data_IF_148884721454
#
_entry.id   IF_148884721454
#
_cell.length_a   1.000
_cell.length_b   1.000
_cell.length_c   1.000
_cell.angle_alpha   90.00
_cell.angle_beta   90.00
_cell.angle_gamma   90.00
#
_symmetry.space_group_name_H-M   'P 1'
#
loop_
_entity.id
_entity.type
_entity.pdbx_description
1 polymer ?
#
# COMPACT_ATOMS: atom_id res chain seq x y z
N UNK A 1 -0.74 16.46 -3.67
CA UNK A 1 -1.70 15.73 -4.42
C UNK A 1 -2.01 14.86 -5.61
N UNK A 2 -2.90 13.93 -5.22
CA UNK A 2 -2.85 13.15 -6.39
C UNK A 2 -3.37 13.66 -8.03
N UNK A 3 -2.77 13.21 -8.84
CA UNK A 3 -3.21 13.92 -10.20
C UNK A 3 -3.34 12.95 -10.84
N UNK A 4 -4.46 13.19 -12.03
CA UNK A 4 -5.15 12.47 -12.79
C UNK A 4 -4.40 12.07 -13.70
N UNK A 5 -3.44 12.09 -13.95
CA UNK A 5 -2.07 11.50 -14.56
C UNK A 5 -1.56 9.76 -13.33
N UNK A 6 -1.76 10.03 -12.28
CA UNK A 6 -1.60 8.88 -11.18
C UNK A 6 -3.09 8.32 -11.07
N UNK A 7 -3.86 9.17 -11.13
CA UNK A 7 -5.21 8.12 -11.21
C UNK A 7 -5.75 7.45 -12.28
N UNK A 8 -4.88 8.14 -13.97
CA UNK A 8 -5.38 6.86 -14.86
C UNK A 8 -3.90 6.25 -15.29
N UNK A 9 -2.68 6.68 -14.24
CA UNK A 9 -2.01 5.19 -14.54
C UNK A 9 -2.69 4.03 -13.54
N UNK A 10 -2.97 4.42 -12.71
CA UNK A 10 -3.92 2.89 -11.38
C UNK A 10 -4.31 2.33 -12.33
N UNK A 11 -5.63 3.05 -12.88
CA UNK A 11 -6.63 2.45 -13.74
C UNK A 11 -6.02 1.55 -14.72
N UNK A 12 -4.97 2.22 -15.76
CA UNK A 12 -4.44 1.53 -16.07
C UNK A 12 -4.47 -0.16 -16.11
N UNK A 13 -4.42 -0.63 -14.70
CA UNK A 13 -3.96 -1.74 -14.33
C UNK A 13 -5.39 -2.67 -14.45
N UNK A 14 -6.63 -1.95 -14.10
CA UNK A 14 -7.52 -2.71 -14.67
C UNK A 14 -8.41 -2.35 -16.00
N UNK A 15 -7.80 -3.17 -16.99
CA UNK A 15 -8.01 -2.22 -18.45
C UNK A 15 -9.49 -3.50 -18.71
N UNK A 16 -9.98 -4.50 -17.96
CA UNK A 16 -11.21 -5.13 -18.14
C UNK A 16 -11.92 -4.53 -17.01
N UNK A 17 -12.09 -3.88 -16.11
CA UNK A 17 -13.02 -3.39 -15.54
C UNK A 17 -13.54 -2.13 -15.66
N UNK A 18 -14.93 -2.10 -16.13
CA UNK A 18 -15.55 -1.42 -16.94
C UNK A 18 -16.12 0.07 -16.16
N UNK A 19 -16.34 -0.69 -14.57
CA UNK A 19 -16.63 0.21 -13.69
C UNK A 19 -16.01 1.31 -13.10
N UNK A 20 -14.34 0.72 -13.22
CA UNK A 20 -12.68 1.24 -12.89
C UNK A 20 -12.96 1.92 -13.84
N UNK A 21 -12.83 1.95 -15.07
CA UNK A 21 -12.83 3.03 -16.65
C UNK A 21 -14.07 3.80 -16.06
N UNK A 22 -14.80 3.89 -16.13
CA UNK A 22 -16.28 4.82 -15.67
C UNK A 22 -16.23 5.66 -14.57
N UNK A 23 -15.01 5.59 -13.81
CA UNK A 23 -14.88 6.57 -12.37
C UNK A 23 -13.88 7.59 -13.19
N UNK A 24 -14.49 8.98 -13.07
CA UNK A 24 -13.38 10.24 -13.40
C UNK A 24 -12.24 10.59 -12.13
N UNK A 25 -11.55 11.44 -12.71
CA UNK A 25 -10.89 11.71 -11.51
C UNK A 25 -11.25 12.90 -11.17
N UNK A 26 -12.44 13.69 -11.52
CA UNK A 26 -13.45 14.69 -10.81
C UNK A 26 -14.07 14.30 -9.41
N UNK A 27 -15.06 13.00 -9.74
CA UNK A 27 -15.71 12.19 -9.00
C UNK A 27 -14.69 11.78 -7.97
N UNK A 28 -13.66 11.04 -8.00
CA UNK A 28 -12.40 11.11 -7.17
C UNK A 28 -12.60 12.19 -6.24
N UNK A 29 -12.09 12.96 -7.04
CA UNK A 29 -12.25 14.59 -5.64
C UNK A 29 -13.52 14.90 -4.99
N UNK A 30 -13.96 14.78 -5.91
CA UNK A 30 -15.28 15.21 -5.31
C UNK A 30 -15.95 14.54 -3.81
N UNK A 31 -15.92 13.29 -3.69
CA UNK A 31 -16.18 12.42 -2.75
C UNK A 31 -14.78 11.95 -1.68
N UNK A 32 -13.81 12.86 -2.10
CA UNK A 32 -12.08 12.94 -0.95
C UNK A 32 -12.22 14.37 -0.23
N UNK A 33 -12.93 15.72 -0.92
CA UNK A 33 -12.24 16.74 -0.31
C UNK A 33 -14.07 17.15 0.41
N UNK A 34 -14.42 16.60 1.74
CA UNK A 34 -15.11 16.83 2.63
C UNK A 34 -16.58 16.40 2.39
N UNK A 35 -16.34 15.58 1.54
CA UNK A 35 -17.95 14.67 1.04
C UNK A 35 -18.21 13.64 2.56
N UNK A 36 -18.91 13.91 3.54
CA UNK A 36 -19.41 13.11 4.31
C UNK A 36 -19.55 12.43 4.21
N UNK A 37 -18.49 10.72 4.64
CA UNK A 37 -18.49 9.56 4.30
C UNK A 37 -20.32 9.06 5.24
N UNK A 38 -21.16 9.09 4.88
CA UNK A 38 -22.31 8.54 5.78
C UNK A 38 -22.19 7.31 6.14
N UNK A 39 -21.76 7.13 7.37
CA UNK A 39 -21.57 5.61 7.97
C UNK A 39 -22.71 5.54 8.56
N UNK A 40 -23.48 6.13 8.56
CA UNK A 40 -24.77 6.07 9.34
C UNK A 40 -26.13 5.32 8.53
N UNK A 41 -25.75 5.10 7.17
CA UNK A 41 -26.09 4.27 5.75
C UNK A 41 -24.98 4.08 5.00
N UNK A 42 -24.14 3.30 5.18
CA UNK A 42 -23.16 2.32 3.77
C UNK A 42 -24.46 1.89 3.01
N UNK A 43 -24.22 2.35 1.73
CA UNK A 43 -25.25 1.93 0.62
C UNK A 43 -25.18 0.52 0.56
N UNK A 44 -26.83 0.20 1.16
CA UNK A 44 -27.02 -1.17 1.04
C UNK A 44 -27.46 -1.70 0.17
N UNK A 45 -25.69 -2.11 -1.28
CA UNK A 45 -26.02 -2.77 -2.60
C UNK A 45 -26.20 -3.96 -2.17
N UNK A 46 -27.19 -4.40 -1.94
CA UNK A 46 -27.53 -6.11 -2.15
C UNK A 46 -27.77 -6.30 -3.45
N UNK A 47 -26.66 -7.01 -4.09
CA UNK A 47 -26.34 -7.49 -5.61
C UNK A 47 -26.00 -9.17 -5.71
N UNK A 48 -26.54 -9.55 -5.97
CA UNK A 48 -25.82 -10.71 -6.90
C UNK A 48 -24.86 -11.17 -7.59
N UNK A 49 -24.05 -11.42 -7.68
CA UNK A 49 -22.71 -11.87 -8.43
C UNK A 49 -21.86 -11.28 -7.28
N UNK A 50 -21.22 -12.22 -6.40
CA UNK A 50 -19.90 -12.34 -5.84
C UNK A 50 -18.84 -13.09 -6.89
N UNK A 51 -18.94 -12.30 -7.94
CA UNK A 51 -17.49 -12.73 -9.31
C UNK A 51 -16.51 -11.73 -8.56
N UNK A 52 -16.06 -12.23 -7.86
CA UNK A 52 -14.39 -11.59 -7.29
C UNK A 52 -13.58 -12.65 -8.51
N UNK A 53 -13.28 -11.78 -9.85
CA UNK A 53 -12.05 -11.71 -10.70
C UNK A 53 -10.92 -11.32 -9.41
N UNK A 54 -10.07 -12.10 -9.43
CA UNK A 54 -9.02 -12.29 -8.07
C UNK A 54 -8.25 -11.91 -8.89
N UNK A 55 -7.50 -10.90 -9.16
CA UNK A 55 -6.09 -10.55 -9.82
C UNK A 55 -4.84 -11.65 -8.95
N UNK A 56 -5.40 -13.14 -9.75
CA UNK A 56 -4.25 -14.35 -9.80
C UNK A 56 -3.03 -13.52 -10.20
N UNK A 57 -2.49 -13.87 -9.40
CA UNK A 57 -1.05 -13.10 -9.88
C UNK A 57 -0.13 -14.73 -10.21
N UNK A 58 -0.96 -15.60 -11.28
CA UNK A 58 -0.78 -16.85 -11.43
C UNK A 58 0.96 -16.86 -12.11
N UNK A 59 1.74 -17.53 -11.64
CA UNK A 59 3.04 -17.81 -11.82
C UNK A 59 4.23 -17.15 -11.85
N UNK A 60 4.26 -15.98 -10.67
CA UNK A 60 5.54 -14.82 -10.20
C UNK A 60 5.85 -16.19 -9.20
N UNK A 61 6.73 -16.79 -9.10
CA UNK A 61 7.55 -17.49 -7.95
C UNK A 61 8.60 -15.88 -7.29
N UNK A 62 7.85 -15.43 -5.98
CA UNK A 62 9.36 -14.88 -5.72
C UNK A 62 9.95 -15.64 -4.77
N UNK A 63 10.89 -15.46 -4.40
CA UNK A 63 11.85 -16.16 -3.08
C UNK A 63 11.44 -15.58 -1.75
N UNK A 64 11.92 -16.21 -0.96
CA UNK A 64 11.67 -16.07 0.12
C UNK A 64 12.28 -14.67 1.13
N UNK A 65 13.51 -14.00 0.55
CA UNK A 65 13.83 -12.60 0.81
C UNK A 65 12.49 -12.23 0.40
N UNK A 66 12.26 -12.19 -1.04
CA UNK A 66 11.60 -10.77 -1.92
C UNK A 66 9.93 -11.33 -1.52
N UNK A 67 9.64 -11.82 -0.95
CA UNK A 67 8.45 -12.49 0.01
C UNK A 67 8.15 -11.69 1.10
N UNK A 68 9.35 -11.89 1.99
CA UNK A 68 9.13 -11.36 3.60
C UNK A 68 9.89 -9.16 3.22
N UNK A 69 10.32 -9.26 2.20
CA UNK A 69 10.24 -7.65 1.51
C UNK A 69 8.78 -7.04 1.19
N UNK A 70 7.83 -7.99 0.76
CA UNK A 70 6.57 -8.11 0.21
C UNK A 70 5.79 -7.84 1.72
N UNK A 71 6.31 -8.17 2.45
CA UNK A 71 4.84 -7.98 3.82
C UNK A 71 5.32 -6.29 4.38
N UNK A 72 6.67 -6.35 4.34
CA UNK A 72 7.00 -4.89 4.50
C UNK A 72 6.64 -3.81 3.88
N UNK A 73 6.61 -3.98 2.82
CA UNK A 73 5.67 -2.68 1.79
C UNK A 73 4.41 -3.02 2.11
N UNK A 74 3.45 -3.86 2.48
CA UNK A 74 2.52 -4.04 2.45
C UNK A 74 2.17 -3.31 4.26
N UNK A 75 2.83 -3.45 5.06
CA UNK A 75 2.99 -2.77 6.04
C UNK A 75 3.30 -1.53 6.46
N UNK A 76 4.02 -1.15 5.14
CA UNK A 76 4.57 0.49 5.03
C UNK A 76 3.07 1.15 4.43
N UNK A 77 2.59 0.23 3.30
CA UNK A 77 1.40 1.35 2.90
C UNK A 77 0.09 1.10 3.59
N UNK A 78 -0.30 0.16 4.80
CA UNK A 78 -0.87 0.31 6.05
C UNK A 78 -0.85 1.08 6.69
N UNK A 79 0.39 1.58 7.30
CA UNK A 79 0.69 2.67 8.17
C UNK A 79 0.38 4.33 7.31
N UNK A 80 0.87 4.14 6.35
CA UNK A 80 0.73 5.47 5.51
C UNK A 80 -0.57 5.90 5.53
N UNK A 81 -2.06 4.22 5.89
CA UNK A 81 -3.00 5.26 5.39
C UNK A 81 -3.78 5.09 7.12
N UNK A 82 -3.41 4.87 8.12
CA UNK A 82 -3.60 4.73 9.19
C UNK A 82 -4.39 3.26 9.13
N UNK A 83 -4.69 2.28 8.05
CA UNK A 83 -5.55 0.91 8.43
C UNK A 83 -4.22 -0.02 8.78
N UNK A 84 -3.89 0.18 10.04
CA UNK A 84 -3.34 -0.66 11.06
C UNK A 84 -4.32 -2.34 10.95
N UNK A 85 -5.34 -2.10 11.36
CA UNK A 85 -6.18 -3.15 11.10
C UNK A 85 -6.54 -4.06 9.90
N UNK A 86 -6.15 -3.60 9.05
CA UNK A 86 -6.05 -4.51 7.60
C UNK A 86 -4.73 -5.35 7.68
N UNK A 87 -4.03 -5.22 8.29
CA UNK A 87 -2.79 -6.26 8.91
C UNK A 87 -3.18 -7.61 9.23
N UNK A 88 -3.68 -7.39 9.42
CA UNK A 88 -4.77 -8.94 10.24
C UNK A 88 -4.87 -9.86 9.09
N UNK A 89 -5.64 -9.21 8.00
CA UNK A 89 -6.07 -10.19 6.54
C UNK A 89 -4.80 -10.43 5.77
N UNK A 90 -3.75 -9.73 5.82
CA UNK A 90 -2.75 -9.64 4.92
C UNK A 90 -2.33 -11.64 4.68
N UNK A 91 -2.48 -12.35 3.81
CA UNK A 91 -2.06 -13.30 3.05
C UNK A 91 -0.40 -13.86 2.69
N UNK A 92 -0.10 -15.10 2.55
CA UNK A 92 1.57 -14.70 1.75
C UNK A 92 1.22 -14.57 0.06
N UNK A 93 0.29 -14.90 -0.38
CA UNK A 93 -0.37 -14.44 -1.76
C UNK A 93 -0.78 -13.30 -1.90
N UNK A 94 -1.12 -12.29 -1.54
CA UNK A 94 -0.90 -10.97 -1.29
C UNK A 94 0.08 -10.05 -1.18
N UNK A 95 1.29 -10.72 -0.16
CA UNK A 95 2.49 -10.30 0.03
C UNK A 95 3.20 -10.65 -1.34
N UNK A 96 3.15 -11.99 -1.63
CA UNK A 96 4.10 -12.00 -2.98
C UNK A 96 3.34 -11.39 -4.28
N UNK A 97 2.36 -10.70 -4.55
CA UNK A 97 1.58 -10.03 -5.26
C UNK A 97 1.88 -8.34 -5.43
N UNK A 98 2.69 -8.12 -3.83
CA UNK A 98 3.24 -6.43 -3.16
C UNK A 98 4.44 -6.80 -3.80
N UNK A 99 4.84 -7.77 -3.52
CA UNK A 99 6.30 -8.17 -3.62
C UNK A 99 6.94 -8.06 -5.36
N UNK A 100 6.17 -8.68 -6.34
CA UNK A 100 6.38 -8.40 -7.89
C UNK A 100 5.81 -6.99 -8.50
N UNK A 101 5.05 -6.40 -7.74
CA UNK A 101 4.91 -5.11 -7.93
C UNK A 101 5.80 -4.56 -7.76
N UNK A 102 6.67 -4.64 -6.67
CA UNK A 102 7.78 -3.83 -6.48
C UNK A 102 9.33 -4.19 -6.47
N UNK A 103 9.21 -5.49 -7.55
CA UNK A 103 10.47 -6.29 -8.24
C UNK A 103 11.85 -5.11 -8.73
N UNK A 104 11.12 -3.83 -9.90
CA UNK A 104 12.10 -3.33 -10.24
C UNK A 104 12.99 -2.67 -9.24
N UNK A 105 12.12 -2.51 -7.57
CA UNK A 105 13.23 -1.48 -6.65
C UNK A 105 13.56 -2.76 -5.25
N UNK A 106 12.81 -3.97 -5.42
CA UNK A 106 13.25 -4.45 -4.16
C UNK A 106 14.92 -4.58 -3.53
N UNK A 107 15.74 -4.78 -4.24
CA UNK A 107 17.45 -4.47 -4.10
C UNK A 107 17.99 -3.15 -3.45
N UNK A 108 16.99 -1.99 -3.76
CA UNK A 108 17.46 -0.69 -3.22
C UNK A 108 16.48 -0.59 -1.37
N UNK A 109 15.05 -1.33 -1.55
CA UNK A 109 14.71 -1.43 -0.23
C UNK A 109 15.76 -2.38 0.84
N UNK A 110 16.41 -3.27 0.30
CA UNK A 110 17.11 -4.12 1.31
C UNK A 110 17.36 -3.15 2.39
N UNK A 111 18.26 -2.22 1.93
CA UNK A 111 19.48 -1.15 2.81
C UNK A 111 18.38 -0.28 4.15
N UNK A 112 16.93 -0.10 3.48
CA UNK A 112 16.12 0.90 4.44
C UNK A 112 15.57 -0.58 5.48
N UNK A 113 15.64 -1.76 4.99
CA UNK A 113 14.81 -3.04 5.71
C UNK A 113 16.14 -3.24 6.59
N UNK A 114 17.26 -3.45 6.56
CA UNK A 114 18.40 -3.42 7.54
C UNK A 114 18.72 -2.43 8.70
N UNK A 115 18.73 -1.18 7.98
CA UNK A 115 18.34 0.00 9.02
C UNK A 115 16.79 -0.26 10.16
N UNK A 116 15.73 -0.62 9.46
CA UNK A 116 14.83 -0.65 10.19
C UNK A 116 14.69 -2.08 11.78
N UNK A 117 15.85 -2.82 10.64
CA UNK A 117 16.04 -4.68 11.31
C UNK A 117 16.63 -4.16 12.56
N UNK A 118 17.54 -3.25 12.76
CA UNK A 118 18.98 -3.06 13.22
C UNK A 118 19.04 -3.48 15.28
N UNK A 119 19.31 -3.56 15.38
CA UNK A 119 19.37 -4.31 17.15
C UNK A 119 18.95 -2.43 17.95
N UNK A 120 18.12 -1.84 18.30
CA UNK A 120 17.93 -0.60 18.84
C UNK A 120 17.47 0.26 18.23
N UNK A 121 16.84 0.32 17.08
CA UNK A 121 16.23 0.60 15.86
C UNK A 121 14.79 1.47 16.71
N UNK A 122 15.37 3.06 17.06
CA UNK A 122 14.65 3.69 17.06
C UNK A 122 12.91 3.54 16.40
N UNK A 123 12.00 4.35 16.84
CA UNK A 123 10.96 4.73 16.41
C UNK A 123 10.78 5.63 14.91
N UNK A 124 11.71 6.49 14.80
CA UNK A 124 12.24 7.26 14.08
C UNK A 124 12.92 6.72 13.20
N UNK A 125 13.83 5.96 13.48
CA UNK A 125 14.32 4.84 12.31
C UNK A 125 13.50 4.42 11.51
N UNK A 126 12.64 3.15 12.49
CA UNK A 126 11.47 2.77 11.64
C UNK A 126 10.37 3.47 10.34
N UNK A 127 10.14 4.98 10.97
CA UNK A 127 9.48 6.08 10.23
C UNK A 127 9.79 6.62 9.18
N UNK A 128 11.35 6.34 8.80
CA UNK A 128 12.02 6.90 8.46
C UNK A 128 12.51 6.00 7.08
N UNK A 129 12.25 4.91 7.71
CA UNK A 129 12.39 4.00 6.57
C UNK A 129 11.17 3.90 6.03
N UNK A 130 10.25 3.64 6.81
CA UNK A 130 8.97 3.47 6.07
C UNK A 130 8.67 4.60 4.56
N UNK A 131 9.30 5.82 5.27
CA UNK A 131 8.80 6.91 4.58
C UNK A 131 9.98 6.61 3.00
N UNK A 132 11.45 5.85 3.30
CA UNK A 132 12.27 6.15 2.58
C UNK A 132 12.18 4.94 1.64
N UNK A 133 10.89 3.32 1.98
CA UNK A 133 10.56 2.82 1.32
C UNK A 133 9.46 3.05 0.15
N UNK A 134 8.52 4.10 0.38
CA UNK A 134 7.55 4.75 -0.32
C UNK A 134 8.28 5.93 -1.01
N UNK A 135 9.53 6.28 -0.90
CA UNK A 135 10.08 7.60 -2.24
C UNK A 135 10.77 6.25 -2.85
N UNK A 136 11.12 5.58 -2.67
CA UNK A 136 11.86 4.19 -3.08
C UNK A 136 10.87 3.96 -4.31
N UNK A 137 9.86 3.55 -4.12
CA UNK A 137 8.55 2.33 -5.01
C UNK A 137 8.42 3.73 -5.39
N UNK A 138 7.78 5.02 -5.11
CA UNK A 138 7.53 5.92 -5.97
C UNK A 138 8.77 6.51 -7.32
N UNK A 139 9.44 6.85 -6.85
CA UNK A 139 10.95 6.54 -7.83
C UNK A 139 11.29 5.66 -9.13
N UNK A 140 10.76 4.35 -8.40
CA UNK A 140 11.08 3.21 -9.32
C UNK A 140 9.59 3.32 -10.09
N UNK A 141 8.30 4.18 -10.05
CA UNK A 141 7.43 4.30 -10.90
C UNK A 141 6.54 2.71 -10.80
N UNK A 142 6.58 2.21 -9.40
CA UNK A 142 5.86 1.08 -9.15
C UNK A 142 4.66 1.57 -8.21
N UNK A 143 4.37 2.69 -7.96
CA UNK A 143 3.61 2.80 -6.48
C UNK A 143 2.32 2.40 -7.36
N UNK A 144 1.82 2.71 -8.54
CA UNK A 144 0.23 2.10 -8.99
C UNK A 144 -0.08 0.89 -8.92
N UNK A 145 1.16 -0.34 -9.39
CA UNK A 145 1.00 -1.38 -9.43
C UNK A 145 1.37 -2.02 -7.73
N UNK A 146 2.13 -1.66 -6.68
CA UNK A 146 1.91 -1.72 -5.75
C UNK A 146 0.51 -1.58 -4.91
N UNK A 147 -0.26 -0.33 -4.66
CA UNK A 147 -1.36 -0.04 -4.63
C UNK A 147 -2.28 -0.85 -4.88
N UNK A 148 -2.34 -1.44 -6.25
CA UNK A 148 -3.52 -2.11 -7.02
C UNK A 148 -3.14 -3.70 -6.60
N UNK A 149 -1.55 -4.40 -6.32
CA UNK A 149 -1.68 -5.35 -5.38
C UNK A 149 -2.25 -5.71 -3.93
N UNK A 150 -2.35 -4.36 -3.15
CA UNK A 150 -2.29 -3.79 -1.66
C UNK A 150 -3.89 -4.23 -1.49
N UNK A 151 -4.40 -3.68 -2.57
CA UNK A 151 -5.83 -3.44 -2.74
C UNK A 151 -6.58 -4.76 -3.27
N UNK A 152 -5.80 -5.76 -4.07
CA UNK A 152 -6.38 -6.47 -4.89
C UNK A 152 -7.52 -7.73 -4.46
N UNK A 153 -7.44 -7.70 -3.23
CA UNK A 153 -8.22 -8.91 -2.24
C UNK A 153 -9.41 -7.95 -1.76
N UNK A 154 -9.27 -6.95 -2.40
CA UNK A 154 -10.69 -6.00 -1.46
C UNK A 154 -11.97 -6.08 -2.32
N UNK A 155 -12.88 -5.93 -1.87
CA UNK A 155 -14.10 -5.73 -2.63
C UNK A 155 -14.32 -4.10 -3.43
N UNK A 156 -14.57 -4.18 -4.44
CA UNK A 156 -14.76 -3.26 -5.62
C UNK A 156 -14.35 -1.60 -4.65
N UNK A 157 -15.71 -1.29 -4.08
CA UNK A 157 -15.58 -0.01 -3.40
C UNK A 157 -14.59 0.21 -2.85
N UNK A 158 -14.73 -1.02 -1.76
CA UNK A 158 -13.98 -0.70 -0.35
C UNK A 158 -11.91 -0.70 -1.18
N UNK A 159 -11.57 -1.62 -2.25
CA UNK A 159 -10.77 -1.35 -3.15
C UNK A 159 -10.49 0.07 -3.40
N UNK A 160 -11.53 1.30 -4.28
CA UNK A 160 -11.52 2.37 -4.80
C UNK A 160 -10.96 2.95 -3.34
N UNK A 161 -11.82 3.15 -2.39
CA UNK A 161 -11.89 4.14 -1.18
C UNK A 161 -10.30 3.79 -0.79
N UNK A 162 -9.31 2.89 -0.90
CA UNK A 162 -8.64 2.46 -0.08
C UNK A 162 -6.94 3.18 -1.37
N UNK A 163 -7.44 2.63 -2.19
CA UNK A 163 -6.77 3.05 -3.35
C UNK A 163 -6.08 4.47 -3.60
N UNK A 164 -7.56 5.20 -3.65
CA UNK A 164 -7.68 6.41 -3.56
C UNK A 164 -6.82 7.42 -2.31
N UNK A 165 -7.44 6.73 -0.98
CA UNK A 165 -6.60 6.98 0.36
C UNK A 165 -5.29 6.60 -0.02
N UNK A 166 -4.34 5.49 -0.07
CA UNK A 166 -2.94 5.61 -0.17
C UNK A 166 -2.59 5.75 -1.43
N UNK A 167 -2.97 6.25 -2.59
CA UNK A 167 -2.27 7.13 -3.50
C UNK A 167 -1.93 8.67 -3.18
N UNK A 168 -3.29 9.28 -2.17
CA UNK A 168 -3.07 10.49 -1.71
C UNK A 168 -2.67 10.19 -0.55
N UNK A 169 -2.15 9.84 0.27
CA UNK A 169 -1.60 9.97 1.36
C UNK A 169 -0.08 10.04 0.93
N UNK A 170 0.70 8.54 0.28
CA UNK A 170 1.67 8.90 0.39
C UNK A 170 2.35 9.66 -0.95
N UNK A 171 1.76 10.31 -2.00
CA UNK A 171 1.49 11.69 -2.47
C UNK A 171 2.28 12.58 -1.33
N UNK A 172 0.59 12.97 -1.08
CA UNK A 172 1.09 13.93 -0.07
C UNK A 172 2.46 14.16 0.53
N UNK A 173 2.52 12.56 1.40
CA UNK A 173 3.71 12.75 2.41
C UNK A 173 5.01 12.80 1.25
N UNK A 174 4.95 12.51 0.11
CA UNK A 174 6.50 12.79 -1.17
C UNK A 174 6.47 14.13 -1.28
N UNK A 175 5.56 14.29 -1.11
CA UNK A 175 5.55 16.43 -1.31
C UNK A 175 5.97 17.22 -0.53
N UNK A 176 5.94 17.32 0.84
CA UNK A 176 6.31 17.63 2.19
C UNK A 176 7.65 16.83 2.71
N UNK A 177 8.25 16.58 2.04
CA UNK A 177 9.74 15.57 2.53
C UNK A 177 9.62 14.79 3.51
N UNK A 178 8.09 14.19 3.82
CA UNK A 178 7.62 12.67 4.92
C UNK A 178 8.14 13.36 6.24
N UNK A 179 8.06 14.94 6.41
CA UNK A 179 8.30 14.91 8.36
C UNK A 179 6.76 14.81 8.50
N UNK A 180 5.64 15.32 8.28
CA UNK A 180 4.31 15.07 8.75
C UNK A 180 3.95 13.76 8.95
N UNK A 181 4.35 12.94 7.49
CA UNK A 181 4.42 11.27 7.87
C UNK A 181 5.42 10.80 8.72
N UNK A 182 6.59 10.97 8.63
CA UNK A 182 7.23 10.29 9.83
C UNK A 182 6.67 10.51 11.10
N UNK A 183 6.35 11.55 11.40
CA UNK A 183 5.84 12.43 13.32
C UNK A 183 4.32 11.49 13.15
N UNK A 184 3.68 11.14 12.02
CA UNK A 184 2.37 10.46 12.31
C UNK A 184 2.85 8.35 11.95
N UNK A 185 3.37 7.99 11.49
CA UNK A 185 4.14 7.01 11.47
C UNK A 185 4.99 6.62 13.11
N UNK A 186 5.53 7.40 13.89
CA UNK A 186 5.76 7.17 14.95
C UNK A 186 5.04 7.13 15.79
N UNK A 187 4.00 7.69 15.88
CA UNK A 187 2.68 7.53 17.07
C UNK A 187 2.35 6.54 16.83
N UNK A 188 1.58 5.68 15.12
CA UNK A 188 1.18 4.48 14.98
C UNK A 188 1.75 3.45 15.68
N UNK A 189 3.04 3.39 15.32
CA UNK A 189 4.26 2.44 15.99
C UNK A 189 4.11 2.07 17.30
N UNK A 190 3.30 2.99 18.24
CA UNK A 190 3.26 2.41 19.73
C UNK A 190 2.23 1.37 19.37
N UNK A 191 1.30 0.71 18.39
CA UNK A 191 0.06 -0.07 18.50
C UNK A 191 0.47 -1.22 16.94
N UNK A 192 1.65 -0.91 16.43
CA UNK A 192 1.86 -1.34 15.12
C UNK A 192 3.20 -1.87 14.93
N UNK A 193 3.02 -3.42 15.60
CA UNK A 193 4.45 -3.84 15.86
C UNK A 193 5.15 -4.92 14.97
N UNK A 194 4.08 -4.80 14.27
CA UNK A 194 4.54 -5.84 12.58
C UNK A 194 4.96 -5.75 11.64
N UNK A 195 5.66 -4.09 11.62
CA UNK A 195 6.15 -3.52 10.58
C UNK A 195 8.08 -4.20 10.94
N UNK A 196 8.24 -4.03 12.49
CA UNK A 196 9.33 -4.85 13.19
C UNK A 196 9.88 -5.79 12.93
N UNK A 197 8.38 -6.53 13.37
CA UNK A 197 9.05 -8.17 13.27
C UNK A 197 9.41 -8.42 11.94
N UNK A 198 8.42 -7.91 10.63
CA UNK A 198 8.51 -8.01 9.39
C UNK A 198 9.43 -7.54 8.86
N UNK A 199 10.48 -6.42 9.66
CA UNK A 199 11.83 -6.15 8.94
C UNK A 199 13.02 -6.70 9.44
N UNK A 200 12.54 -7.30 10.21
CA UNK A 200 13.56 -8.44 10.94
C UNK A 200 13.71 -9.82 10.14
N UNK A 201 12.61 -10.53 10.12
CA UNK A 201 12.53 -11.26 9.14
C UNK A 201 12.88 -11.17 7.61
N UNK A 202 12.16 -9.98 6.62
CA UNK A 202 13.13 -9.81 5.50
C UNK A 202 15.07 -9.86 5.73
N UNK A 203 15.33 -8.84 6.96
CA UNK A 203 16.61 -8.87 6.69
C UNK A 203 17.33 -10.18 6.63
N UNK A 204 16.94 -10.79 7.62
CA UNK A 204 17.29 -12.12 8.15
C UNK A 204 17.35 -13.60 6.72
N UNK A 205 16.08 -13.30 5.89
CA UNK A 205 15.69 -14.40 4.50
C UNK A 205 16.64 -13.65 3.51
N UNK A 206 17.14 -12.05 3.64
CA UNK A 206 17.81 -11.38 2.31
C UNK A 206 19.55 -11.54 2.66
N UNK A 207 19.94 -12.57 3.79
CA UNK A 207 21.14 -12.22 4.48
C UNK A 207 22.18 -13.54 3.91
#
# INVERSE_FOLDING_TARGET
MLTEQQWNAFKAQFPHDQRMQAVSYDELLSNTNGGKVNWASPPTVHLPGADNEFFSVAGVTVSDCELDIGYVIFDVVCLAIGAVGLRASVTSSTAEAVAAAAKPVLSQLEAAIAKMAAPGASKVDLATGAFTILRTIWSGNCLGAVVSAFVGSLTWYTMLLYAATAMGTIVAALATDGAAFVAEVVIELATFGFLVSDSVKAYEACS
#
